data_IF_519345298533
#
_entry.id   IF_519345298533
#
_cell.length_a   1.000
_cell.length_b   1.000
_cell.length_c   1.000
_cell.angle_alpha   90.00
_cell.angle_beta   90.00
_cell.angle_gamma   90.00
#
_symmetry.space_group_name_H-M   'P 1'
#
loop_
_entity.id
_entity.type
_entity.pdbx_description
1 polymer ?
#
# COMPACT_ATOMS: atom_id res chain seq x y z
N UNK A 1 9.43 2.23 12.29
CA UNK A 1 9.31 3.89 12.60
C UNK A 1 10.24 3.75 14.10
N UNK A 2 11.09 4.63 14.15
CA UNK A 2 11.92 5.32 15.28
C UNK A 2 11.00 5.90 16.32
N UNK A 3 10.63 4.62 17.65
CA UNK A 3 9.74 5.19 18.68
C UNK A 3 10.07 6.40 18.94
N UNK A 4 10.51 7.57 19.03
CA UNK A 4 10.61 8.79 19.45
C UNK A 4 9.68 9.42 18.53
N UNK A 5 9.50 9.07 17.10
CA UNK A 5 8.82 9.96 16.26
C UNK A 5 6.84 9.81 16.36
N UNK A 6 7.06 8.05 16.93
CA UNK A 6 5.19 7.49 17.17
C UNK A 6 5.29 8.08 18.49
N UNK A 7 6.00 8.36 19.96
CA UNK A 7 5.71 9.07 20.95
C UNK A 7 5.22 10.14 20.63
N UNK A 8 5.96 10.93 20.39
CA UNK A 8 5.33 12.55 20.12
C UNK A 8 4.04 12.83 19.12
N UNK A 9 4.11 11.77 18.00
CA UNK A 9 2.95 11.75 17.17
C UNK A 9 1.63 11.55 18.16
N UNK A 10 1.89 10.29 18.64
CA UNK A 10 1.03 9.79 20.08
C UNK A 10 0.61 11.49 21.03
N UNK A 11 1.34 11.54 21.63
CA UNK A 11 1.37 12.82 22.49
C UNK A 11 0.65 14.46 21.49
N UNK A 12 0.52 14.34 20.42
CA UNK A 12 0.38 15.33 19.01
C UNK A 12 -1.15 15.06 19.08
N UNK A 13 -1.29 13.72 18.33
CA UNK A 13 -2.61 13.34 18.39
C UNK A 13 -3.12 13.38 19.78
N UNK A 14 -3.44 13.11 20.93
CA UNK A 14 -3.92 13.56 22.03
C UNK A 14 -4.21 14.57 22.34
N UNK A 15 -3.26 15.40 21.96
CA UNK A 15 -3.36 16.93 22.39
C UNK A 15 -4.45 17.68 21.63
N UNK A 16 -4.59 17.32 19.85
CA UNK A 16 -5.63 17.53 19.26
C UNK A 16 -6.95 17.30 19.74
N UNK A 17 -7.03 15.91 20.07
CA UNK A 17 -8.11 15.36 21.01
C UNK A 17 -8.70 15.84 21.54
N UNK A 18 -7.75 16.35 22.82
CA UNK A 18 -8.56 17.32 24.14
C UNK A 18 -8.79 18.45 23.51
N UNK A 19 -7.96 18.92 22.56
CA UNK A 19 -8.55 20.33 22.18
C UNK A 19 -9.97 20.39 21.39
N UNK A 20 -10.30 19.07 20.23
CA UNK A 20 -11.31 19.11 19.85
C UNK A 20 -12.40 18.92 20.60
N UNK A 21 -12.41 17.70 21.75
CA UNK A 21 -13.44 17.69 22.60
C UNK A 21 -13.81 18.98 23.75
N UNK A 22 -12.78 19.89 24.18
CA UNK A 22 -12.45 21.03 24.44
C UNK A 22 -13.91 22.04 23.75
N UNK A 23 -13.24 21.87 22.46
CA UNK A 23 -14.10 23.30 21.42
C UNK A 23 -15.59 22.76 21.31
N UNK A 24 -16.04 20.97 21.27
CA UNK A 24 -17.38 20.57 21.32
C UNK A 24 -18.44 20.81 22.56
N UNK A 25 -17.59 20.79 23.99
CA UNK A 25 -17.80 21.00 25.17
C UNK A 25 -18.48 22.45 25.34
N UNK A 26 -17.21 23.66 24.45
CA UNK A 26 -17.80 25.15 24.71
C UNK A 26 -18.91 25.06 23.87
N UNK A 27 -19.41 24.76 22.73
CA UNK A 27 -20.25 24.84 21.48
C UNK A 27 -21.54 24.44 21.55
N UNK A 28 -21.23 23.18 22.23
CA UNK A 28 -22.79 22.35 22.75
C UNK A 28 -23.30 22.04 24.40
N UNK A 29 -22.49 22.49 25.19
CA UNK A 29 -22.60 22.56 26.77
C UNK A 29 -21.94 21.05 27.26
N UNK A 30 -21.55 21.66 28.92
CA UNK A 30 -21.01 20.32 29.06
C UNK A 30 -21.76 18.96 29.40
N UNK A 31 -22.64 18.77 28.86
CA UNK A 31 -23.20 17.34 29.23
C UNK A 31 -23.55 16.72 28.20
N UNK A 32 -22.50 16.76 27.12
CA UNK A 32 -22.83 15.78 25.82
C UNK A 32 -21.38 14.73 25.72
N UNK A 33 -21.09 14.31 26.82
CA UNK A 33 -20.59 12.94 26.49
C UNK A 33 -20.47 11.66 25.51
N UNK A 34 -21.31 11.77 25.15
CA UNK A 34 -22.23 11.11 24.25
C UNK A 34 -21.70 11.80 22.49
N UNK A 35 -21.85 12.71 22.66
CA UNK A 35 -21.30 13.55 21.36
C UNK A 35 -19.65 13.57 21.24
N UNK A 36 -19.16 13.57 22.28
CA UNK A 36 -17.46 13.12 22.18
C UNK A 36 -17.33 12.03 21.71
N UNK A 37 -17.85 10.70 22.05
CA UNK A 37 -17.57 9.33 21.94
C UNK A 37 -17.91 8.92 20.50
N UNK A 38 -19.35 9.74 20.23
CA UNK A 38 -19.63 9.99 18.37
C UNK A 38 -18.75 10.49 17.50
N UNK A 39 -18.16 11.12 18.08
CA UNK A 39 -17.44 12.09 16.98
C UNK A 39 -15.74 11.43 16.87
N UNK A 40 -15.42 10.52 18.38
CA UNK A 40 -14.08 9.86 17.99
C UNK A 40 -14.41 8.98 17.43
N UNK A 41 -16.01 8.59 17.50
CA UNK A 41 -15.87 6.26 16.43
C UNK A 41 -15.54 7.07 15.36
N UNK A 42 -16.39 8.37 14.58
CA UNK A 42 -16.87 8.80 13.00
C UNK A 42 -15.59 9.08 12.56
N UNK A 43 -14.59 9.52 13.82
CA UNK A 43 -12.88 9.91 13.19
C UNK A 43 -12.21 9.03 13.02
N UNK A 44 -12.49 7.81 14.03
CA UNK A 44 -11.65 6.66 13.49
C UNK A 44 -11.95 5.60 12.44
N UNK A 45 -13.07 6.08 12.37
CA UNK A 45 -13.82 5.27 10.65
C UNK A 45 -13.60 5.85 9.68
N UNK A 46 -13.36 7.26 9.30
CA UNK A 46 -12.31 7.82 8.36
C UNK A 46 -11.14 7.81 8.57
N UNK A 47 -10.25 8.09 9.54
CA UNK A 47 -8.63 7.50 9.14
C UNK A 47 -8.38 6.68 9.15
N UNK A 48 -9.79 5.29 9.15
CA UNK A 48 -9.30 3.66 8.64
C UNK A 48 -9.82 3.72 7.19
N UNK A 49 -10.87 4.89 6.92
CA UNK A 49 -11.30 5.05 4.97
C UNK A 49 -9.68 6.05 4.50
N UNK A 50 -9.49 6.74 5.00
CA UNK A 50 -8.13 7.41 4.63
C UNK A 50 -6.99 6.22 3.95
N UNK A 51 -6.69 5.60 5.37
CA UNK A 51 -5.42 4.59 5.56
C UNK A 51 -5.96 3.33 4.13
N UNK A 52 -7.29 3.01 3.94
CA UNK A 52 -7.22 2.72 2.96
C UNK A 52 -7.25 2.63 1.72
N UNK A 53 -7.58 3.94 1.26
CA UNK A 53 -7.71 4.93 0.23
C UNK A 53 -6.41 5.23 -0.44
N UNK A 54 -5.41 5.58 0.78
CA UNK A 54 -3.83 5.46 0.35
C UNK A 54 -3.15 5.09 0.08
N UNK A 55 -3.49 3.52 0.70
CA UNK A 55 -2.93 2.33 -0.06
C UNK A 55 -3.52 2.17 -1.22
N UNK A 56 -4.81 1.94 -1.86
CA UNK A 56 -5.16 1.85 -2.48
C UNK A 56 -4.45 2.93 -4.15
N UNK A 57 -4.42 4.05 -3.85
CA UNK A 57 -3.72 5.29 -4.69
C UNK A 57 -2.59 4.79 -4.93
N UNK A 58 -1.21 4.22 -4.08
CA UNK A 58 -0.51 4.14 -4.33
C UNK A 58 1.12 4.78 -3.73
N UNK A 59 -0.05 5.73 -2.68
CA UNK A 59 1.05 6.37 -2.07
C UNK A 59 1.75 5.85 -0.65
N UNK A 60 2.40 4.95 -0.72
CA UNK A 60 3.31 4.26 0.35
C UNK A 60 3.71 4.87 0.99
N UNK A 61 4.18 4.83 2.03
CA UNK A 61 5.00 4.67 3.48
C UNK A 61 6.37 4.96 3.13
N UNK A 62 7.22 4.25 1.68
CA UNK A 62 7.90 3.43 2.21
C UNK A 62 9.13 5.03 1.90
N UNK A 63 10.59 4.16 2.32
CA UNK A 63 11.51 5.73 1.75
C UNK A 63 11.40 5.52 0.27
N UNK A 64 12.23 7.30 -0.12
CA UNK A 64 12.40 7.26 -1.92
C UNK A 64 13.39 6.28 -2.32
N UNK A 65 14.25 5.25 -1.81
CA UNK A 65 14.96 4.36 -1.80
C UNK A 65 14.19 2.74 -2.22
N UNK A 66 13.22 2.59 -0.95
CA UNK A 66 12.86 1.32 -1.57
C UNK A 66 11.32 1.61 -2.60
N UNK A 67 10.46 2.92 -2.88
CA UNK A 67 9.64 3.28 -4.03
C UNK A 67 10.94 3.12 -5.47
N UNK A 68 11.94 3.51 -5.58
CA UNK A 68 12.77 3.57 -6.65
C UNK A 68 13.46 2.26 -7.10
N UNK A 69 13.31 1.34 -6.04
CA UNK A 69 13.72 -0.20 -5.88
C UNK A 69 12.43 -0.50 -6.48
N UNK A 70 11.44 -0.36 -6.21
CA UNK A 70 9.95 -0.94 -6.98
C UNK A 70 9.83 -0.68 -7.55
N UNK A 71 9.93 0.50 -8.36
CA UNK A 71 9.86 1.35 -9.72
C UNK A 71 10.76 0.41 -10.91
N UNK A 72 12.57 0.19 -10.28
CA UNK A 72 13.34 -0.84 -11.11
C UNK A 72 12.73 -2.26 -11.32
N UNK A 73 11.97 -3.07 -9.91
CA UNK A 73 11.91 -4.06 -10.17
C UNK A 73 10.68 -4.39 -10.97
N UNK A 74 9.81 -3.28 -10.97
CA UNK A 74 8.51 -3.07 -12.03
C UNK A 74 9.29 -2.70 -13.33
N UNK A 75 9.60 -2.00 -14.07
CA UNK A 75 10.20 -1.78 -15.36
C UNK A 75 11.10 -2.81 -15.84
N UNK A 76 11.68 -3.82 -14.72
CA UNK A 76 12.47 -4.96 -15.24
C UNK A 76 11.51 -6.39 -15.57
N UNK A 77 9.93 -6.07 -14.39
CA UNK A 77 8.92 -7.18 -15.29
C UNK A 77 8.32 -6.88 -16.30
N UNK A 78 8.14 -5.26 -16.64
CA UNK A 78 7.29 -5.03 -18.06
C UNK A 78 8.13 -5.46 -18.93
N UNK A 79 9.58 -4.99 -18.90
CA UNK A 79 10.60 -5.47 -19.84
C UNK A 79 10.33 -7.36 -20.63
N UNK A 80 10.46 -8.19 -19.21
CA UNK A 80 9.97 -9.48 -19.03
C UNK A 80 8.67 -9.86 -19.94
N UNK A 81 7.39 -9.13 -19.42
CA UNK A 81 6.07 -9.60 -19.57
C UNK A 81 6.21 -8.87 -20.76
N UNK A 82 6.47 -7.76 -21.88
CA UNK A 82 6.24 -7.58 -22.82
C UNK A 82 7.26 -8.35 -23.88
N UNK A 83 8.56 -8.96 -23.58
CA UNK A 83 9.15 -9.92 -24.64
C UNK A 83 8.68 -11.28 -24.35
N UNK A 84 7.94 -11.91 -23.13
CA UNK A 84 8.12 -13.12 -22.83
C UNK A 84 6.31 -13.46 -22.80
N UNK A 85 5.20 -12.75 -22.32
CA UNK A 85 3.70 -13.08 -22.06
C UNK A 85 3.11 -12.19 -22.99
N UNK A 86 2.01 -13.44 -23.56
CA UNK A 86 0.97 -12.76 -24.02
C UNK A 86 -0.30 -12.25 -23.51
N UNK A 87 -0.58 -11.47 -24.01
CA UNK A 87 -2.13 -11.19 -23.60
C UNK A 87 -3.41 -11.62 -23.96
N UNK A 88 -4.17 -12.83 -23.30
CA UNK A 88 -4.81 -13.61 -23.64
C UNK A 88 -6.67 -13.10 -22.82
N UNK A 89 -7.31 -12.80 -23.87
CA UNK A 89 -8.32 -12.68 -24.01
C UNK A 89 -9.50 -13.55 -22.64
N UNK A 90 -9.51 -14.57 -22.91
CA UNK A 90 -9.24 -15.80 -21.85
C UNK A 90 -8.55 -15.88 -20.48
N UNK A 91 -9.13 -15.53 -19.52
CA UNK A 91 -8.98 -15.14 -18.33
C UNK A 91 -8.45 -16.90 -17.88
N UNK A 92 -8.54 -18.05 -18.35
CA UNK A 92 -8.26 -19.62 -18.02
C UNK A 92 -6.41 -19.22 -18.63
N UNK A 93 -5.74 -19.41 -17.79
CA UNK A 93 -4.75 -20.21 -17.25
C UNK A 93 -2.84 -19.96 -17.30
N UNK A 94 -2.61 -18.82 -17.29
CA UNK A 94 -0.97 -18.44 -16.98
C UNK A 94 -0.85 -18.51 -15.30
N UNK A 95 -0.60 -19.77 -14.92
CA UNK A 95 -0.32 -19.82 -14.11
C UNK A 95 0.99 -19.46 -13.26
N UNK A 96 0.53 -18.26 -11.90
CA UNK A 96 1.56 -17.78 -11.60
C UNK A 96 2.77 -18.25 -11.09
N UNK A 97 2.57 -19.32 -10.74
CA UNK A 97 4.01 -20.00 -10.38
C UNK A 97 4.86 -20.28 -11.41
N UNK A 98 4.41 -20.61 -12.65
CA UNK A 98 5.16 -20.78 -13.68
C UNK A 98 5.73 -18.91 -14.04
N UNK A 99 4.76 -17.69 -13.87
CA UNK A 99 5.31 -16.57 -14.28
C UNK A 99 6.70 -15.90 -13.32
N UNK A 100 6.57 -16.70 -12.36
CA UNK A 100 7.54 -16.48 -11.46
C UNK A 100 8.53 -17.24 -11.37
N UNK A 101 8.62 -18.57 -11.73
CA UNK A 101 9.98 -19.27 -12.58
C UNK A 101 10.68 -18.78 -13.43
N UNK A 102 9.55 -18.59 -14.48
CA UNK A 102 10.18 -17.48 -15.95
C UNK A 102 10.87 -16.45 -15.74
N UNK A 103 10.49 -15.50 -14.70
CA UNK A 103 10.87 -14.20 -14.41
C UNK A 103 12.17 -14.60 -13.40
N UNK A 104 12.27 -15.18 -12.37
CA UNK A 104 13.58 -15.31 -11.46
C UNK A 104 14.47 -16.16 -12.84
N UNK A 105 14.14 -17.08 -13.83
CA UNK A 105 15.02 -17.75 -15.33
C UNK A 105 15.59 -16.51 -15.64
N UNK A 106 14.84 -15.73 -16.45
CA UNK A 106 15.14 -14.50 -16.79
C UNK A 106 16.10 -13.30 -16.31
N UNK A 107 15.95 -13.22 -15.28
CA UNK A 107 16.49 -11.96 -14.20
C UNK A 107 17.47 -12.52 -13.13
N UNK A 108 18.37 -13.08 -12.96
CA UNK A 108 19.22 -14.05 -12.59
C UNK A 108 19.24 -13.50 -11.00
N UNK A 109 19.44 -11.90 -10.98
CA UNK A 109 19.39 -11.49 -9.48
C UNK A 109 18.28 -11.86 -8.82
N UNK A 110 16.57 -12.52 -9.85
CA UNK A 110 15.62 -12.80 -8.46
C UNK A 110 15.65 -14.14 -8.01
N UNK A 111 16.75 -14.56 -8.40
CA UNK A 111 17.08 -16.31 -8.39
C UNK A 111 16.86 -16.61 -6.63
N UNK A 112 17.48 -15.85 -6.21
CA UNK A 112 17.50 -16.12 -4.34
C UNK A 112 16.65 -14.66 -3.92
N UNK A 113 15.77 -15.09 -3.26
CA UNK A 113 14.88 -14.30 -2.61
C UNK A 113 15.15 -13.38 -1.57
N UNK A 114 16.44 -13.50 -0.95
CA UNK A 114 16.50 -13.35 0.23
C UNK A 114 17.53 -12.33 -0.28
N UNK A 115 17.71 -11.87 -1.54
CA UNK A 115 18.66 -10.89 -2.18
C UNK A 115 18.37 -9.53 -1.70
N UNK A 116 19.41 -8.47 -1.40
CA UNK A 116 18.84 -7.07 -1.27
C UNK A 116 18.65 -6.31 -2.74
N UNK A 117 17.60 -5.94 -3.00
CA UNK A 117 16.47 -5.68 -4.06
C UNK A 117 16.36 -6.63 -4.90
N UNK A 118 15.92 -7.64 -4.55
CA UNK A 118 15.27 -9.05 -4.88
C UNK A 118 13.62 -8.74 -5.05
N UNK A 119 13.12 -9.41 -5.97
CA UNK A 119 11.80 -9.26 -5.85
C UNK A 119 11.15 -10.82 -5.01
N UNK A 120 10.15 -10.77 -4.22
CA UNK A 120 9.81 -11.81 -3.44
C UNK A 120 8.20 -12.13 -4.57
N UNK A 121 7.97 -13.37 -4.13
CA UNK A 121 6.81 -14.04 -4.75
C UNK A 121 5.82 -13.29 -5.27
N UNK A 122 5.21 -12.84 -3.48
CA UNK A 122 4.60 -12.03 -3.72
C UNK A 122 3.66 -10.34 -4.34
N UNK A 123 5.02 -10.03 -4.42
CA UNK A 123 5.63 -9.09 -5.42
C UNK A 123 5.42 -9.02 -7.12
N UNK A 124 6.02 -10.25 -6.97
CA UNK A 124 5.70 -10.68 -8.45
C UNK A 124 4.49 -10.95 -9.07
N UNK A 125 3.46 -11.75 -8.39
CA UNK A 125 2.44 -11.92 -8.78
C UNK A 125 1.33 -10.68 -9.04
N UNK A 126 1.61 -9.44 -7.41
CA UNK A 126 1.15 -8.18 -7.98
C UNK A 126 1.34 -7.35 -8.99
N UNK A 127 2.69 -7.54 -9.47
CA UNK A 127 3.33 -6.64 -10.73
C UNK A 127 2.97 -7.95 -12.09
N UNK A 128 2.53 -8.71 -11.84
CA UNK A 128 1.83 -9.70 -13.19
C UNK A 128 0.44 -9.13 -12.78
N UNK A 129 -0.43 -9.02 -12.12
CA UNK A 129 -1.63 -8.94 -12.26
C UNK A 129 -2.19 -7.15 -12.31
N UNK A 130 -1.27 -6.44 -11.79
CA UNK A 130 -1.18 -4.91 -12.02
C UNK A 130 -0.67 -4.76 -13.73
N UNK A 131 0.23 -5.66 -14.41
CA UNK A 131 0.45 -5.34 -15.91
C UNK A 131 -0.56 -5.99 -16.53
N UNK A 132 -1.57 -7.13 -16.45
CA UNK A 132 -2.84 -7.82 -17.39
C UNK A 132 -3.34 -6.44 -17.02
N UNK A 133 -4.26 -5.97 -15.64
CA UNK A 133 -5.17 -4.81 -15.78
C UNK A 133 -4.75 -3.49 -16.86
N UNK A 134 -3.69 -2.84 -16.41
CA UNK A 134 -3.40 -2.45 -17.26
C UNK A 134 -3.47 -2.30 -18.66
N UNK A 135 -3.05 -3.37 -19.11
CA UNK A 135 -2.95 -3.91 -20.59
C UNK A 135 -4.44 -4.00 -21.14
N UNK A 136 -5.75 -3.78 -20.39
CA UNK A 136 -7.28 -4.26 -20.66
C UNK A 136 -7.90 -3.14 -20.23
N UNK A 137 -6.81 -1.96 -19.42
CA UNK A 137 -7.90 -0.83 -19.78
C UNK A 137 -8.53 -0.87 -18.39
N UNK A 138 -8.54 -1.99 -17.68
CA UNK A 138 -9.27 -1.92 -16.25
C UNK A 138 -8.16 -1.28 -14.92
N UNK A 139 -9.07 -0.11 -14.95
CA UNK A 139 -7.78 0.57 -13.83
C UNK A 139 -9.46 0.31 -12.53
#
# INVERSE_FOLDING_TARGET
YPAPILAAGAVLFFVAGAAVDQGIKRVVGADSATLSIQTGIIGTIWAGVYEVGRLETGFSLNSREEDAERTRIWEEFVEFAEDRLERTEDEGSVNQVYVIAAFRRFHSRHRIEDYPGSANDKMIVEMFKRWYQVGYGVV
#
